data_IF_305962202088
#
_entry.id   IF_305962202088
#
_cell.length_a   1.000
_cell.length_b   1.000
_cell.length_c   1.000
_cell.angle_alpha   90.00
_cell.angle_beta   90.00
_cell.angle_gamma   90.00
#
_symmetry.space_group_name_H-M   'P 1'
#
loop_
_entity.id
_entity.type
_entity.pdbx_description
1 polymer ?
#
# COMPACT_ATOMS: atom_id res chain seq x y z
N UNK A 1 11.23 26.59 21.30
CA UNK A 1 11.36 26.90 20.15
C UNK A 1 9.29 26.68 19.34
N UNK A 2 8.93 27.65 18.70
CA UNK A 2 7.62 27.17 17.80
C UNK A 2 7.56 25.85 17.58
N UNK A 3 6.12 25.42 17.72
CA UNK A 3 5.91 23.89 17.03
C UNK A 3 4.72 24.75 16.25
N UNK A 4 4.85 23.87 14.48
CA UNK A 4 3.91 24.21 13.86
C UNK A 4 3.21 22.84 13.54
N UNK A 5 2.14 22.98 13.66
CA UNK A 5 1.25 21.63 13.12
C UNK A 5 0.31 21.77 12.12
N UNK A 6 0.55 20.81 10.63
CA UNK A 6 -0.46 21.08 9.65
C UNK A 6 -1.07 19.93 9.19
N UNK A 7 -1.99 20.20 8.97
CA UNK A 7 -3.21 19.38 8.61
C UNK A 7 -2.70 18.58 7.61
N UNK A 8 -2.51 17.25 7.27
CA UNK A 8 -3.00 16.42 6.13
C UNK A 8 -4.11 15.74 5.99
N UNK A 9 -5.16 16.65 4.99
CA UNK A 9 -6.66 16.56 4.86
C UNK A 9 -6.74 14.98 3.97
N UNK A 10 -5.74 14.66 3.18
CA UNK A 10 -5.82 13.60 2.27
C UNK A 10 -4.56 13.07 1.78
N UNK A 11 -4.50 11.36 2.20
CA UNK A 11 -3.25 10.95 1.39
C UNK A 11 -3.85 9.14 1.41
N UNK A 12 -4.05 9.41 -0.28
CA UNK A 12 -5.02 7.97 -0.48
C UNK A 12 -3.74 6.96 -1.31
N UNK A 13 -3.39 5.69 -0.99
CA UNK A 13 -2.79 4.79 -1.92
C UNK A 13 -3.57 3.60 -1.93
N UNK A 14 -3.86 3.77 -3.74
CA UNK A 14 -4.36 2.56 -4.09
C UNK A 14 -3.60 1.68 -4.79
N UNK A 15 -3.53 0.36 -4.99
CA UNK A 15 -2.96 -1.05 -5.81
C UNK A 15 -1.91 -0.33 -5.43
N UNK A 16 -1.20 -0.29 -3.96
CA UNK A 16 0.13 -0.57 -3.83
C UNK A 16 0.41 -2.01 -3.43
N UNK A 17 1.86 -2.02 -4.16
CA UNK A 17 2.78 -2.83 -2.57
C UNK A 17 4.08 -1.88 -2.15
N UNK A 18 3.69 -2.03 -0.68
CA UNK A 18 4.67 -0.96 0.04
C UNK A 18 5.37 -2.50 1.05
N UNK A 19 7.09 -3.26 0.35
CA UNK A 19 7.36 -4.05 1.05
C UNK A 19 8.96 -3.80 0.75
N UNK A 20 9.69 -4.52 1.57
CA UNK A 20 11.22 -4.28 2.08
C UNK A 20 12.35 -5.11 2.41
N UNK A 21 13.42 -4.78 3.16
CA UNK A 21 13.80 -5.95 3.55
C UNK A 21 14.02 -5.68 5.44
N UNK A 22 13.15 -4.01 5.66
CA UNK A 22 13.26 -3.88 7.10
C UNK A 22 12.31 -4.62 7.64
N UNK A 23 11.97 -4.47 8.59
CA UNK A 23 11.19 -4.71 9.71
C UNK A 23 9.43 -4.22 9.84
N UNK A 24 9.63 -2.87 9.55
CA UNK A 24 8.58 -2.10 9.50
C UNK A 24 9.13 -1.08 8.27
N UNK A 25 8.24 -1.10 7.17
CA UNK A 25 8.29 0.16 5.77
C UNK A 25 7.32 1.15 5.93
N UNK A 26 6.51 1.11 6.76
CA UNK A 26 5.43 1.98 6.96
C UNK A 26 5.57 2.90 8.35
N UNK A 27 5.87 4.02 8.92
CA UNK A 27 5.88 4.77 9.69
C UNK A 27 4.92 5.68 9.94
N UNK A 28 3.62 5.77 10.85
CA UNK A 28 2.66 6.93 10.81
C UNK A 28 2.66 7.22 12.52
N UNK A 29 3.39 8.53 11.75
CA UNK A 29 3.71 9.58 12.89
C UNK A 29 2.39 10.50 13.14
N UNK A 30 1.27 10.34 14.19
CA UNK A 30 0.60 11.02 14.94
C UNK A 30 0.47 12.15 15.72
N UNK A 31 0.25 13.78 15.26
CA UNK A 31 0.34 14.59 15.87
C UNK A 31 -0.98 15.17 16.62
N UNK A 32 -1.53 14.90 18.19
CA UNK A 32 -2.73 14.83 18.48
C UNK A 32 -3.46 16.14 18.24
N UNK A 33 -2.88 17.20 17.83
CA UNK A 33 -3.43 19.06 17.60
C UNK A 33 -3.48 19.37 16.42
N UNK A 34 -3.89 18.12 15.18
CA UNK A 34 -3.50 18.17 13.76
C UNK A 34 -4.62 17.19 13.22
N UNK A 35 -4.79 16.69 11.95
CA UNK A 35 -5.49 16.21 10.70
C UNK A 35 -4.32 15.35 10.60
N UNK A 36 -4.89 14.17 10.75
CA UNK A 36 -4.05 13.02 9.71
C UNK A 36 -4.99 12.28 9.28
N UNK A 37 -5.58 12.63 7.48
CA UNK A 37 -6.12 11.31 7.13
C UNK A 37 -5.40 10.98 5.89
N UNK A 38 -5.54 8.90 5.82
CA UNK A 38 -4.73 8.63 4.78
C UNK A 38 -5.77 7.86 4.77
N UNK A 39 -5.73 6.91 3.79
CA UNK A 39 -6.12 5.76 3.19
C UNK A 39 -5.49 4.83 2.37
N UNK A 40 -5.10 3.88 3.06
CA UNK A 40 -4.28 2.70 2.34
C UNK A 40 -5.76 1.94 1.34
N UNK A 41 -6.04 1.65 -0.12
CA UNK A 41 -7.21 0.80 -0.49
C UNK A 41 -6.32 -0.27 -1.13
N UNK A 42 -6.83 -1.68 -1.08
CA UNK A 42 -6.32 -2.27 -1.93
C UNK A 42 -4.56 -2.41 -2.24
N UNK A 43 -3.55 -2.71 -1.10
CA UNK A 43 -2.76 -2.53 -0.94
C UNK A 43 -1.92 -3.50 -0.13
N UNK A 44 -0.74 -4.34 -0.44
CA UNK A 44 0.16 -5.29 0.28
C UNK A 44 1.34 -4.24 0.56
N UNK A 45 1.30 -3.90 2.28
CA UNK A 45 2.15 -3.68 3.29
C UNK A 45 2.85 -4.62 4.07
N UNK A 46 4.07 -4.02 4.70
CA UNK A 46 4.97 -4.11 5.69
C UNK A 46 4.72 -3.64 6.55
N UNK A 47 4.27 -3.57 7.39
CA UNK A 47 3.81 -2.81 8.42
C UNK A 47 3.77 -3.69 9.63
N UNK A 48 4.63 -3.32 11.10
CA UNK A 48 4.22 -3.33 12.31
C UNK A 48 2.88 -3.24 12.99
N UNK A 49 2.40 -4.51 13.25
CA UNK A 49 0.59 -4.06 13.71
C UNK A 49 0.81 -3.39 15.33
N UNK A 50 1.25 -2.51 15.44
CA UNK A 50 1.16 -1.32 15.92
C UNK A 50 1.18 -2.03 17.67
N UNK A 51 2.51 -2.61 18.23
CA UNK A 51 2.59 -3.11 19.25
C UNK A 51 2.10 -2.68 20.94
N UNK A 52 1.75 -0.64 20.75
CA UNK A 52 1.33 -0.55 21.67
C UNK A 52 -0.18 -0.15 21.83
N UNK A 53 -0.25 -0.64 20.77
CA UNK A 53 -2.00 0.29 20.14
C UNK A 53 -2.35 1.56 20.16
N UNK A 54 -1.29 2.37 20.26
CA UNK A 54 -1.66 3.98 20.62
C UNK A 54 -1.58 4.71 19.37
N UNK A 55 -1.30 4.14 18.15
CA UNK A 55 -0.78 4.84 16.55
C UNK A 55 -2.00 4.68 15.38
N UNK A 56 -2.30 3.62 15.14
CA UNK A 56 -2.82 2.99 14.25
C UNK A 56 -3.53 1.58 14.45
N UNK A 57 -5.07 1.29 13.87
CA UNK A 57 -5.32 -0.27 13.94
C UNK A 57 -5.32 -0.32 12.53
N UNK A 58 -4.64 -1.54 12.29
CA UNK A 58 -4.66 -1.96 11.07
C UNK A 58 -5.96 -3.03 10.41
N UNK A 59 -6.76 -3.03 11.43
CA UNK A 59 -8.22 -3.43 11.14
C UNK A 59 -9.47 -2.79 10.81
N UNK A 60 -8.99 -1.15 10.87
CA UNK A 60 -9.73 -0.49 10.89
C UNK A 60 -10.30 0.68 9.35
N UNK A 61 -10.85 0.03 8.55
CA UNK A 61 -11.90 0.56 7.26
C UNK A 61 -11.76 1.44 7.31
N UNK A 62 -11.83 2.61 8.05
CA UNK A 62 -11.31 3.99 8.02
C UNK A 62 -10.03 4.18 7.48
N UNK A 63 -8.76 3.38 7.52
CA UNK A 63 -7.81 3.92 7.24
C UNK A 63 -7.00 2.68 6.07
N UNK A 64 -7.40 1.67 6.59
CA UNK A 64 -6.68 0.29 5.44
C UNK A 64 -8.48 -0.31 4.76
N UNK A 65 -8.54 -0.66 3.61
CA UNK A 65 -9.37 -1.39 3.24
C UNK A 65 -8.85 -2.70 2.48
N UNK A 66 -9.27 -3.54 2.20
CA UNK A 66 -8.84 -4.81 1.56
C UNK A 66 -6.94 -4.71 1.28
N UNK A 67 -7.11 -4.75 2.04
CA UNK A 67 -4.99 -4.72 2.29
C UNK A 67 -4.67 -5.99 2.80
N UNK A 68 -3.18 -6.54 2.49
CA UNK A 68 -2.52 -7.71 2.44
C UNK A 68 -1.14 -6.90 3.92
N UNK A 69 -1.20 -7.64 4.79
CA UNK A 69 -0.29 -7.28 5.70
C UNK A 69 0.50 -8.36 5.66
N UNK A 70 2.42 -7.93 5.50
CA UNK A 70 3.17 -8.66 6.11
C UNK A 70 3.38 -9.85 5.53
N UNK A 71 2.95 -10.12 4.67
CA UNK A 71 2.93 -11.34 3.12
C UNK A 71 4.19 -11.04 1.87
N UNK A 72 4.84 -11.56 1.95
CA UNK A 72 6.24 -11.57 0.94
C UNK A 72 5.19 -11.49 -1.15
N UNK A 73 5.50 -9.88 -1.30
CA UNK A 73 5.05 -9.82 -2.87
C UNK A 73 5.58 -10.86 -3.90
N UNK A 74 6.16 -12.18 -3.21
CA UNK A 74 6.60 -13.04 -4.39
C UNK A 74 7.07 -12.30 -5.69
N UNK A 75 8.09 -11.33 -5.37
CA UNK A 75 8.58 -10.90 -7.07
C UNK A 75 9.50 -11.91 -7.56
N UNK A 76 9.29 -11.46 -9.05
CA UNK A 76 9.99 -12.78 -10.21
C UNK A 76 11.60 -12.39 -9.70
N UNK A 77 12.38 -11.81 -9.60
CA UNK A 77 13.77 -11.46 -9.08
C UNK A 77 14.00 -9.90 -8.45
N UNK A 78 13.56 -9.69 -7.49
CA UNK A 78 13.50 -8.33 -6.81
C UNK A 78 15.44 -8.38 -6.91
N UNK A 79 16.27 -9.02 -6.89
CA UNK A 79 18.15 -8.87 -6.93
C UNK A 79 18.52 -8.05 -8.27
N UNK A 80 17.72 -8.46 -9.24
CA UNK A 80 17.98 -8.23 -10.51
C UNK A 80 16.71 -6.85 -10.91
N UNK A 81 15.98 -6.14 -10.03
CA UNK A 81 14.72 -5.38 -10.30
C UNK A 81 14.03 -5.45 -10.70
N UNK A 82 13.55 -6.65 -10.76
CA UNK A 82 12.37 -7.54 -11.84
C UNK A 82 11.41 -7.63 -10.56
N UNK A 83 10.28 -6.52 -10.34
CA UNK A 83 9.33 -6.44 -9.22
C UNK A 83 8.18 -6.85 -10.11
N UNK A 84 8.33 -8.53 -11.20
CA UNK A 84 6.92 -8.75 -11.34
C UNK A 84 6.78 -9.33 -10.77
N UNK A 85 5.15 -10.21 -10.49
CA UNK A 85 4.74 -10.66 -9.72
C UNK A 85 4.88 -12.31 -10.19
N UNK A 86 5.14 -13.41 -9.45
CA UNK A 86 4.88 -14.94 -9.69
C UNK A 86 3.37 -15.24 -9.72
N UNK A 87 3.71 -16.17 -10.06
CA UNK A 87 2.26 -17.17 -10.24
C UNK A 87 1.51 -17.17 -8.88
N UNK A 88 2.42 -17.14 -7.83
CA UNK A 88 1.68 -17.81 -6.31
C UNK A 88 1.58 -15.88 -5.75
N UNK A 89 2.28 -15.37 -5.99
CA UNK A 89 1.84 -14.04 -5.18
C UNK A 89 0.42 -13.49 -5.21
N UNK A 90 0.73 -13.39 -3.76
CA UNK A 90 -0.93 -12.63 -3.22
C UNK A 90 -1.34 -11.26 -3.26
N UNK A 91 -0.66 -10.48 -4.20
CA UNK A 91 -0.94 -9.27 -4.62
C UNK A 91 -1.80 -9.86 -6.38
N UNK A 92 -2.00 -10.54 -6.59
CA UNK A 92 -2.19 -11.30 -7.74
C UNK A 92 -3.96 -10.53 -8.03
N UNK A 93 -4.80 -10.22 -8.61
CA UNK A 93 -6.19 -10.09 -8.53
C UNK A 93 -6.77 -9.52 -7.85
N UNK A 94 -6.21 -8.51 -6.60
CA UNK A 94 -6.75 -7.65 -5.74
C UNK A 94 -6.63 -6.20 -5.71
N UNK A 95 -6.17 -6.02 -6.61
CA UNK A 95 -6.23 -4.96 -6.82
C UNK A 95 -7.97 -3.98 -7.00
N UNK A 96 -7.99 -2.62 -6.77
CA UNK A 96 -9.03 -1.78 -7.03
C UNK A 96 -9.46 -1.88 -8.30
N UNK A 97 -10.62 -1.56 -9.08
CA UNK A 97 -10.99 -1.49 -10.26
C UNK A 97 -11.05 0.27 -10.54
N UNK A 98 -12.19 1.20 -9.29
CA UNK A 98 -11.94 2.36 -9.83
C UNK A 98 -10.40 2.99 -9.69
N UNK A 99 -9.57 2.68 -8.61
CA UNK A 99 -8.28 3.01 -9.16
C UNK A 99 -7.64 2.63 -10.61
N UNK A 100 -7.79 1.79 -10.82
CA UNK A 100 -6.88 0.97 -12.01
C UNK A 100 -8.06 1.60 -13.25
N UNK A 101 -8.85 2.23 -13.33
CA UNK A 101 -9.34 3.19 -14.37
C UNK A 101 -8.49 4.27 -14.14
N UNK A 102 -8.18 5.01 -12.91
CA UNK A 102 -7.54 6.63 -12.86
C UNK A 102 -6.14 5.97 -13.61
N UNK A 103 -5.43 4.69 -13.46
CA UNK A 103 -4.52 4.77 -14.22
C UNK A 103 -4.51 3.26 -15.07
N UNK A 104 -4.92 3.28 -15.93
CA UNK A 104 -5.45 1.93 -17.13
C UNK A 104 -4.51 1.31 -17.43
N UNK A 105 -3.01 1.59 -17.39
CA UNK A 105 -1.79 0.57 -17.85
C UNK A 105 -0.79 0.74 -17.19
N UNK A 106 -0.05 0.19 -16.74
CA UNK A 106 0.99 -0.27 -15.99
C UNK A 106 2.18 0.22 -16.54
N UNK A 107 3.50 0.17 -15.58
CA UNK A 107 4.73 0.81 -16.75
C UNK A 107 5.07 0.42 -17.43
N UNK A 108 5.00 -0.84 -18.28
CA UNK A 108 5.20 -1.64 -19.33
C UNK A 108 4.12 -1.59 -20.75
N UNK A 109 3.01 -1.05 -20.35
CA UNK A 109 1.99 -0.48 -20.67
C UNK A 109 0.98 -1.26 -21.22
N UNK A 110 0.85 -2.90 -20.12
CA UNK A 110 -0.07 -3.73 -19.98
C UNK A 110 -1.32 -2.88 -19.26
N UNK A 111 -2.52 -2.98 -19.69
CA UNK A 111 -3.62 -2.79 -19.33
C UNK A 111 -4.09 -3.72 -18.39
N UNK A 112 -4.71 -2.98 -17.21
CA UNK A 112 -4.45 -3.55 -15.73
C UNK A 112 -6.45 -2.81 -15.04
N UNK A 113 -7.29 -2.95 -16.32
CA UNK A 113 -8.44 -2.61 -15.70
C UNK A 113 -9.40 -3.67 -15.99
N UNK A 114 -9.09 -4.78 -16.19
CA UNK A 114 -9.75 -6.13 -15.68
C UNK A 114 -8.97 -6.84 -14.38
N UNK A 115 -9.75 -7.14 -13.58
CA UNK A 115 -9.06 -8.11 -12.54
C UNK A 115 -7.47 -7.24 -12.17
N UNK A 116 -7.54 -6.23 -11.62
CA UNK A 116 -6.04 -5.49 -11.23
C UNK A 116 -5.20 -6.65 -10.48
N UNK A 117 -3.87 -6.22 -10.93
CA UNK A 117 -2.64 -6.72 -9.56
C UNK A 117 -2.06 -5.27 -8.75
N UNK A 118 -1.82 -5.53 -7.88
CA UNK A 118 -0.88 -4.69 -7.43
C UNK A 118 0.33 -4.94 -7.52
N UNK A 119 0.42 -3.00 -7.56
CA UNK A 119 1.75 -2.90 -7.72
C UNK A 119 2.25 -1.89 -8.79
N UNK A 120 3.26 -1.49 -9.95
CA UNK A 120 3.81 -1.01 -10.62
C UNK A 120 3.75 -2.06 -12.29
N UNK A 121 3.28 -3.17 -12.04
CA UNK A 121 3.80 -4.14 -13.10
C UNK A 121 2.19 -5.21 -13.04
N UNK A 122 1.45 -5.50 -14.01
CA UNK A 122 0.34 -6.12 -14.31
C UNK A 122 0.43 -7.90 -14.86
N UNK A 123 0.42 -8.65 -14.55
CA UNK A 123 0.55 -10.39 -14.58
C UNK A 123 -0.15 -10.11 -15.89
#
# INVERSE_FOLDING_TARGET
GNRYVRNLSKAYFGNCIIYGSGFNEIVLGIENSGIFNYHFNSALLKIDEDPDGNHYDITDPTFFTNCVFNQDPQFVDKAYNNYALDSISPALNIGNSNDALLVPFDILGTNRTIAPDLGAIER
#
